data_IF_654299018392
#
_entry.id   IF_654299018392
#
_cell.length_a   1.000
_cell.length_b   1.000
_cell.length_c   1.000
_cell.angle_alpha   90.00
_cell.angle_beta   90.00
_cell.angle_gamma   90.00
#
_symmetry.space_group_name_H-M   'P 1'
#
loop_
_entity.id
_entity.type
_entity.pdbx_description
1 polymer ?
#
# COMPACT_ATOMS: atom_id res chain seq x y z
N UNK A 1 -21.89 -20.50 11.74
CA UNK A 1 -21.24 -20.30 12.96
C UNK A 1 -19.44 -20.85 12.22
N UNK A 2 -19.19 -21.75 11.32
CA UNK A 2 -17.76 -21.45 10.88
C UNK A 2 -17.53 -20.68 9.35
N UNK A 3 -18.56 -20.21 8.79
CA UNK A 3 -18.17 -19.58 7.60
C UNK A 3 -18.24 -18.04 8.31
N UNK A 4 -18.85 -17.46 9.65
CA UNK A 4 -18.27 -16.40 10.49
C UNK A 4 -17.56 -16.41 11.18
N UNK A 5 -16.68 -16.71 12.05
CA UNK A 5 -16.01 -17.30 12.18
C UNK A 5 -14.29 -17.23 11.55
N UNK A 6 -14.09 -17.93 10.30
CA UNK A 6 -13.53 -17.61 9.69
C UNK A 6 -13.52 -16.17 8.96
N UNK A 7 -14.76 -14.99 8.39
CA UNK A 7 -14.47 -14.11 7.96
C UNK A 7 -14.38 -12.76 8.98
N UNK A 8 -14.17 -13.01 10.55
CA UNK A 8 -13.88 -12.56 11.37
C UNK A 8 -12.07 -12.75 11.31
N UNK A 9 -11.68 -13.67 11.16
CA UNK A 9 -9.85 -14.22 11.69
C UNK A 9 -9.71 -13.39 9.94
N UNK A 10 -10.11 -13.87 8.93
CA UNK A 10 -9.56 -12.82 7.79
C UNK A 10 -9.40 -11.26 7.97
N UNK A 11 -10.37 -10.34 8.57
CA UNK A 11 -10.82 -9.20 8.81
C UNK A 11 -9.59 -8.82 9.82
N UNK A 12 -9.52 -9.43 11.03
CA UNK A 12 -8.27 -9.14 11.93
C UNK A 12 -7.41 -9.32 11.66
N UNK A 13 -6.75 -10.19 10.50
CA UNK A 13 -5.68 -10.22 9.97
C UNK A 13 -5.17 -9.01 9.05
N UNK A 14 -5.96 -8.66 8.19
CA UNK A 14 -5.83 -7.38 7.30
C UNK A 14 -5.54 -6.11 7.64
N UNK A 15 -6.78 -6.00 8.95
CA UNK A 15 -6.01 -4.90 9.57
C UNK A 15 -4.51 -4.78 10.49
N UNK A 16 -4.74 -5.99 11.23
CA UNK A 16 -3.01 -6.26 11.41
C UNK A 16 -1.90 -6.39 10.43
N UNK A 17 -1.99 -6.28 8.88
CA UNK A 17 -1.03 -6.11 8.25
C UNK A 17 -1.08 -4.75 8.10
N UNK A 18 -2.54 -4.19 7.99
CA UNK A 18 -2.39 -2.45 7.56
C UNK A 18 -1.82 -1.70 8.52
N UNK A 19 -2.08 -1.77 9.64
CA UNK A 19 -1.14 -1.36 10.90
C UNK A 19 0.44 -1.79 10.91
N UNK A 20 0.69 -2.85 10.46
CA UNK A 20 1.95 -2.89 10.29
C UNK A 20 3.07 -2.59 9.60
N UNK A 21 1.90 -2.13 8.36
CA UNK A 21 2.51 -1.64 7.13
C UNK A 21 2.67 -0.13 7.43
N UNK A 22 1.52 0.76 8.17
CA UNK A 22 1.66 2.24 8.21
C UNK A 22 2.96 2.40 9.62
N UNK A 23 3.26 1.25 10.49
CA UNK A 23 4.47 1.54 11.26
C UNK A 23 5.11 1.27 10.56
N UNK A 24 5.81 0.62 9.69
CA UNK A 24 7.04 0.68 9.04
C UNK A 24 7.53 1.85 8.08
N UNK A 25 6.16 2.43 7.30
CA UNK A 25 6.20 3.41 6.66
C UNK A 25 6.60 4.67 7.51
N UNK A 26 6.15 5.00 8.84
CA UNK A 26 6.41 5.80 9.90
C UNK A 26 7.98 5.96 10.66
N UNK A 27 7.99 4.36 10.77
CA UNK A 27 9.71 3.98 11.23
C UNK A 27 10.89 4.57 10.09
N UNK A 28 10.32 4.42 8.83
CA UNK A 28 11.45 4.72 7.53
C UNK A 28 12.58 5.92 8.13
N UNK A 29 13.82 5.50 8.03
CA UNK A 29 14.86 6.53 8.38
C UNK A 29 15.76 6.25 6.91
N UNK A 30 16.43 7.56 7.07
CA UNK A 30 18.10 7.58 6.15
C UNK A 30 18.90 6.82 6.51
N UNK A 31 19.00 5.74 5.19
CA UNK A 31 20.27 4.55 5.63
C UNK A 31 19.76 3.51 6.36
N UNK A 32 18.96 3.15 6.92
CA UNK A 32 18.02 2.58 7.30
C UNK A 32 17.07 1.41 6.36
N UNK A 33 17.79 0.14 5.74
CA UNK A 33 17.32 -0.57 4.90
C UNK A 33 15.90 -1.71 5.40
N UNK A 34 16.33 -2.07 6.88
CA UNK A 34 15.56 -2.99 7.32
C UNK A 34 13.87 -2.87 7.51
N UNK A 35 13.36 -1.78 7.63
CA UNK A 35 11.70 -1.32 7.20
C UNK A 35 11.27 -2.12 6.13
N UNK A 36 12.29 -1.42 4.46
CA UNK A 36 11.85 -1.87 3.17
C UNK A 36 12.52 -2.82 3.23
N UNK A 37 12.82 -3.77 3.89
CA UNK A 37 13.20 -5.47 3.82
C UNK A 37 11.77 -6.04 4.35
N UNK A 38 11.38 -5.06 5.41
CA UNK A 38 10.24 -5.46 5.95
C UNK A 38 8.71 -5.82 5.38
N UNK A 39 9.13 -4.40 4.06
CA UNK A 39 7.76 -4.09 4.04
C UNK A 39 7.59 -4.82 2.49
N UNK A 40 9.05 -5.46 1.89
CA UNK A 40 8.65 -5.95 0.72
C UNK A 40 8.23 -7.41 1.18
N UNK A 41 8.38 -8.07 2.17
CA UNK A 41 8.04 -9.04 2.70
C UNK A 41 6.23 -9.02 3.00
N UNK A 42 5.60 -7.98 3.28
CA UNK A 42 4.53 -7.27 3.99
C UNK A 42 3.53 -6.90 3.00
N UNK A 43 3.99 -6.76 1.58
CA UNK A 43 2.99 -6.23 0.80
C UNK A 43 2.58 -7.30 0.18
N UNK A 44 2.94 -8.89 -0.61
CA UNK A 44 2.65 -9.61 -0.95
C UNK A 44 1.32 -10.53 0.03
N UNK A 45 1.39 -9.95 1.21
CA UNK A 45 0.42 -10.55 2.49
C UNK A 45 -0.62 -9.60 2.07
N UNK A 46 -0.38 -8.10 2.32
CA UNK A 46 -1.36 -7.47 2.37
C UNK A 46 -2.42 -7.63 0.57
N UNK A 47 -1.66 -7.50 -0.65
CA UNK A 47 -2.13 -7.93 -2.07
C UNK A 47 -3.38 -9.53 -1.51
N UNK A 48 -2.68 -10.04 -1.30
CA UNK A 48 -3.12 -11.48 -1.53
C UNK A 48 -4.68 -11.40 -0.27
N UNK A 49 -4.40 -10.55 0.78
CA UNK A 49 -5.46 -10.07 1.61
C UNK A 49 -7.06 -9.51 1.28
N UNK A 50 -6.05 -8.16 0.22
CA UNK A 50 -7.09 -7.40 -0.41
C UNK A 50 -8.37 -8.44 -1.47
N UNK A 51 -7.00 -9.60 -1.91
CA UNK A 51 -7.58 -9.96 -3.19
C UNK A 51 -8.91 -10.85 -3.01
N UNK A 52 -8.42 -11.85 -1.54
CA UNK A 52 -9.43 -12.76 -1.24
C UNK A 52 -10.53 -12.17 -0.36
N UNK A 53 -10.56 -10.45 -0.17
CA UNK A 53 -11.74 -10.00 1.12
C UNK A 53 -12.94 -10.02 0.24
N UNK A 54 -13.23 -11.22 -0.77
CA UNK A 54 -14.59 -11.38 -1.52
C UNK A 54 -14.41 -10.22 -2.82
N UNK A 55 -16.20 -10.35 -3.11
CA UNK A 55 -16.34 -9.61 -4.79
C UNK A 55 -16.12 -7.93 -4.59
N UNK A 56 -15.48 -7.77 -5.16
CA UNK A 56 -15.81 -5.97 -6.09
C UNK A 56 -17.19 -5.64 -5.61
N UNK A 57 -17.07 -4.59 -5.09
CA UNK A 57 -18.51 -3.90 -4.99
C UNK A 57 -17.98 -2.29 -5.13
N UNK A 58 -18.30 -1.31 -5.83
CA UNK A 58 -18.30 0.18 -5.74
C UNK A 58 -18.83 0.47 -4.50
N UNK A 59 -17.78 1.19 -3.37
CA UNK A 59 -18.38 1.70 -2.58
C UNK A 59 -17.31 3.09 -1.89
N UNK A 60 -18.50 4.25 -1.41
CA UNK A 60 -18.18 5.50 -1.45
C UNK A 60 -16.42 5.66 -0.30
N UNK A 61 -15.62 6.37 -0.85
CA UNK A 61 -14.72 6.39 -0.33
C UNK A 61 -14.80 6.73 1.10
N UNK A 62 -14.10 6.81 2.31
CA UNK A 62 -14.04 7.40 3.40
C UNK A 62 -13.55 8.69 3.29
N UNK A 63 -13.69 9.54 4.00
CA UNK A 63 -13.27 10.90 4.08
C UNK A 63 -11.92 10.86 4.28
N UNK A 64 -11.10 11.75 3.79
CA UNK A 64 -9.32 11.69 3.52
C UNK A 64 -9.18 12.29 4.79
N UNK A 65 -8.70 11.55 5.36
CA UNK A 65 -7.73 12.29 7.08
C UNK A 65 -6.36 12.85 6.98
N UNK A 66 -5.68 11.91 5.79
CA UNK A 66 -4.68 12.45 5.41
C UNK A 66 -4.48 13.56 4.44
N UNK A 67 -4.63 15.30 4.85
CA UNK A 67 -5.01 15.75 3.74
C UNK A 67 -3.79 15.97 2.54
N UNK A 68 -3.62 16.41 1.41
CA UNK A 68 -2.43 17.04 0.32
C UNK A 68 -1.51 17.36 1.11
N UNK A 69 -1.09 18.79 1.81
CA UNK A 69 0.34 18.69 2.56
C UNK A 69 0.71 17.85 3.07
N UNK A 70 0.19 16.57 4.19
CA UNK A 70 1.03 15.78 4.86
C UNK A 70 1.12 14.60 4.25
N UNK A 71 0.20 14.28 3.04
CA UNK A 71 0.82 13.55 1.59
C UNK A 71 2.22 13.79 0.63
N UNK A 72 2.03 15.13 0.41
CA UNK A 72 2.94 15.62 0.07
C UNK A 72 4.33 15.76 0.82
N UNK A 73 4.23 15.94 1.92
CA UNK A 73 5.18 15.75 3.28
C UNK A 73 5.64 14.46 3.71
N UNK A 74 5.17 13.35 3.43
CA UNK A 74 5.22 12.23 3.98
C UNK A 74 6.19 11.36 2.16
N UNK A 75 5.47 11.79 0.68
CA UNK A 75 6.22 11.20 -0.55
C UNK A 75 7.53 12.43 -0.25
N UNK A 76 7.60 13.50 -0.04
CA UNK A 76 8.95 13.88 -0.32
C UNK A 76 10.00 13.52 0.73
N UNK A 77 9.45 12.80 1.96
CA UNK A 77 10.59 12.18 3.17
C UNK A 77 11.36 10.85 2.32
N UNK A 78 9.98 10.13 1.74
CA UNK A 78 10.65 9.00 1.21
C UNK A 78 11.39 9.17 0.19
N UNK A 79 10.95 10.09 -1.17
CA UNK A 79 11.75 10.30 -1.82
C UNK A 79 13.15 10.58 -1.72
N UNK A 80 13.21 11.26 -0.47
CA UNK A 80 14.86 12.10 -0.43
C UNK A 80 15.22 10.47 0.26
N UNK A 81 14.79 9.87 2.00
CA UNK A 81 15.83 8.68 1.81
C UNK A 81 15.95 7.50 1.08
N UNK A 82 14.75 6.98 0.41
CA UNK A 82 14.99 6.12 -0.71
C UNK A 82 15.78 6.59 -2.02
N UNK A 83 16.26 7.69 -2.14
CA UNK A 83 17.55 8.31 -3.46
C UNK A 83 17.60 7.37 -4.51
N UNK A 84 18.65 6.81 -4.82
CA UNK A 84 19.01 6.17 -6.20
C UNK A 84 17.58 4.28 -5.84
N UNK A 85 17.30 4.76 -4.87
CA UNK A 85 16.20 3.48 -4.70
C UNK A 85 14.69 3.57 -5.22
N UNK A 86 14.02 4.63 -5.63
CA UNK A 86 13.02 5.23 -5.38
C UNK A 86 12.64 5.23 -7.20
N UNK A 87 13.33 5.72 -7.83
CA UNK A 87 12.77 5.55 -9.76
C UNK A 87 13.49 4.35 -10.12
N UNK A 88 12.24 3.65 -11.00
CA UNK A 88 12.49 2.88 -11.71
C UNK A 88 11.00 2.97 -13.05
N UNK A 89 11.54 2.32 -14.32
CA UNK A 89 10.74 2.03 -15.70
C UNK A 89 9.87 1.05 -15.60
N UNK A 90 8.52 1.59 -16.06
CA UNK A 90 7.80 0.66 -16.42
C UNK A 90 7.54 0.89 -18.08
N UNK A 91 7.43 -0.38 -18.71
CA UNK A 91 6.00 0.08 -20.10
C UNK A 91 4.87 -0.43 -19.56
N UNK A 92 4.62 0.62 -20.05
CA UNK A 92 3.11 0.94 -20.23
C UNK A 92 2.55 0.35 -21.17
N UNK A 93 1.42 -0.86 -21.45
CA UNK A 93 0.65 -1.45 -22.15
C UNK A 93 1.52 -1.57 -23.74
N UNK A 94 1.17 -2.73 -24.36
CA UNK A 94 1.55 -2.84 -26.00
C UNK A 94 0.99 -2.10 -26.80
N UNK A 95 0.44 -0.68 -26.45
CA UNK A 95 -0.06 0.26 -27.51
C UNK A 95 1.45 0.14 -28.38
N UNK A 96 0.82 0.98 -29.73
CA UNK A 96 1.79 1.30 -30.80
C UNK A 96 2.95 2.16 -30.43
N UNK A 97 3.00 2.99 -29.18
CA UNK A 97 3.40 4.45 -29.24
C UNK A 97 4.82 4.33 -28.08
N UNK A 98 4.93 2.62 -28.18
CA UNK A 98 5.90 2.21 -26.44
C UNK A 98 6.29 3.50 -25.91
N UNK A 99 5.54 4.05 -24.90
CA UNK A 99 5.31 4.89 -23.69
C UNK A 99 6.05 4.44 -22.59
N UNK A 100 7.16 4.93 -22.28
CA UNK A 100 8.40 4.49 -21.34
C UNK A 100 7.53 5.77 -20.01
N UNK A 101 7.13 4.82 -19.30
CA UNK A 101 6.51 5.80 -18.16
C UNK A 101 7.50 5.52 -16.91
N UNK A 102 8.03 6.43 -16.18
CA UNK A 102 9.14 6.17 -14.70
C UNK A 102 7.91 6.42 -13.93
N UNK A 103 8.21 5.18 -12.78
CA UNK A 103 7.56 5.25 -11.28
C UNK A 103 8.25 5.35 -10.24
N UNK A 104 7.78 5.85 -9.26
CA UNK A 104 8.69 6.48 -7.76
C UNK A 104 7.93 5.24 -6.82
N UNK A 105 8.75 4.82 -5.91
CA UNK A 105 8.68 3.55 -5.14
C UNK A 105 8.03 4.66 -4.23
N UNK A 106 8.30 5.62 -3.93
CA UNK A 106 7.93 6.67 -2.42
C UNK A 106 6.77 7.32 -3.00
N UNK A 107 6.17 7.41 -4.17
CA UNK A 107 4.89 7.60 -4.71
C UNK A 107 4.04 6.39 -4.47
N UNK A 108 4.30 5.25 -4.97
CA UNK A 108 3.78 3.96 -4.48
C UNK A 108 3.43 3.52 -3.01
N UNK A 109 4.40 4.00 -2.10
CA UNK A 109 4.38 3.95 -0.67
C UNK A 109 3.27 4.39 -0.12
N UNK A 110 3.23 5.96 -0.40
CA UNK A 110 2.50 7.19 0.02
C UNK A 110 1.35 6.43 -0.33
N UNK A 111 0.87 6.36 -1.27
CA UNK A 111 -0.45 6.39 -1.51
C UNK A 111 -1.05 4.56 -1.22
N UNK A 112 -0.44 3.97 -0.88
CA UNK A 112 -0.79 2.85 0.00
C UNK A 112 -0.70 3.15 1.42
N UNK A 113 -0.26 3.94 2.19
CA UNK A 113 -0.01 4.65 3.39
C UNK A 113 -1.59 5.32 3.15
N UNK A 114 -1.83 6.59 2.66
CA UNK A 114 -3.04 7.09 2.60
C UNK A 114 -3.89 6.68 2.92
N UNK A 115 -3.99 5.67 2.30
CA UNK A 115 -5.47 4.72 1.93
C UNK A 115 -5.79 3.70 3.16
N UNK A 116 -4.54 3.19 3.60
CA UNK A 116 -4.40 2.28 4.81
C UNK A 116 -4.70 3.18 6.14
N UNK A 117 -4.63 4.27 6.18
CA UNK A 117 -4.10 4.99 7.38
C UNK A 117 -5.87 5.60 7.65
N UNK A 118 -6.21 6.51 6.23
CA UNK A 118 -7.22 6.71 6.36
C UNK A 118 -8.28 5.66 6.80
N UNK A 119 -8.71 4.50 6.21
CA UNK A 119 -9.34 3.54 6.86
C UNK A 119 -9.10 3.29 8.59
N UNK A 120 -8.01 2.93 9.40
CA UNK A 120 -7.70 3.01 10.78
C UNK A 120 -7.94 3.98 11.48
N UNK A 121 -7.64 5.61 11.07
CA UNK A 121 -8.27 6.43 11.91
C UNK A 121 -9.84 6.44 12.11
N UNK A 122 -10.60 6.04 10.85
CA UNK A 122 -12.18 6.25 10.53
C UNK A 122 -12.57 4.97 11.63
N UNK A 123 -11.84 3.81 12.09
CA UNK A 123 -11.92 3.06 12.81
C UNK A 123 -12.19 2.96 14.74
N UNK A 124 -10.75 3.66 14.65
CA UNK A 124 -10.55 4.44 16.00
C UNK A 124 -11.77 5.49 16.41
N UNK A 125 -12.02 6.03 15.62
CA UNK A 125 -13.71 6.87 15.37
C UNK A 125 -14.60 6.21 15.43
N UNK A 126 -14.64 5.02 15.98
CA UNK A 126 -15.64 4.04 15.97
C UNK A 126 -16.36 3.47 15.12
N UNK A 127 -16.05 4.00 13.77
CA UNK A 127 -16.67 3.47 12.49
C UNK A 127 -16.57 1.84 12.20
N UNK A 128 -17.62 1.54 11.37
CA UNK A 128 -17.80 0.12 11.58
C UNK A 128 -16.75 -0.80 10.50
N UNK A 129 -15.72 -1.34 11.43
CA UNK A 129 -14.88 -2.30 10.54
C UNK A 129 -15.25 -2.56 8.78
N UNK A 130 -16.55 -3.17 8.69
CA UNK A 130 -17.13 -3.24 7.22
C UNK A 130 -16.93 -2.27 6.39
N UNK A 131 -17.56 -1.34 6.82
CA UNK A 131 -17.94 -0.25 5.98
C UNK A 131 -16.35 0.19 5.60
N UNK A 132 -15.18 0.26 6.46
CA UNK A 132 -13.73 0.56 6.34
C UNK A 132 -12.94 -0.92 5.48
N UNK A 133 -13.55 -2.10 5.21
CA UNK A 133 -12.95 -3.17 4.43
C UNK A 133 -13.64 -2.82 3.42
N UNK A 134 -15.19 -2.18 2.99
CA UNK A 134 -15.32 -2.09 1.44
C UNK A 134 -14.81 -1.02 1.07
N UNK A 135 -14.53 -0.01 1.42
CA UNK A 135 -13.39 1.32 1.22
C UNK A 135 -12.28 0.62 0.59
N UNK A 136 -11.57 0.11 1.27
CA UNK A 136 -10.19 -0.24 0.84
C UNK A 136 -10.10 -0.91 -0.11
N UNK A 137 -11.42 -2.15 -0.14
CA UNK A 137 -11.70 -3.32 -1.29
C UNK A 137 -11.76 -2.12 -2.55
N UNK A 138 -12.87 -1.39 -2.59
CA UNK A 138 -12.96 -0.40 -3.86
C UNK A 138 -11.90 0.45 -4.25
N UNK A 139 -11.42 1.14 -3.12
CA UNK A 139 -10.17 1.95 -3.47
C UNK A 139 -9.14 0.91 -3.97
N UNK A 140 -8.67 -0.31 -3.57
CA UNK A 140 -7.59 -1.56 -3.70
C UNK A 140 -7.85 -1.86 -5.62
N UNK A 141 -9.34 -1.97 -5.48
CA UNK A 141 -9.19 -1.99 -7.42
C UNK A 141 -9.56 -0.73 -8.32
N UNK A 142 -9.82 0.12 -7.49
CA UNK A 142 -9.60 1.42 -8.51
C UNK A 142 -8.55 2.35 -8.56
N UNK A 143 -7.69 1.92 -7.80
CA UNK A 143 -6.51 2.75 -7.68
C UNK A 143 -5.29 2.38 -6.95
N UNK A 144 -5.21 2.12 -5.73
CA UNK A 144 -4.18 2.17 -5.03
C UNK A 144 -3.41 0.33 -4.46
N UNK A 145 -4.25 -0.55 -5.48
CA UNK A 145 -4.15 -2.15 -6.17
C UNK A 145 -2.62 -1.91 -6.77
N UNK A 146 -2.64 -0.97 -8.35
CA UNK A 146 -2.10 -0.96 -8.90
C UNK A 146 -0.42 -0.30 -8.46
N UNK A 147 -0.56 0.69 -7.44
CA UNK A 147 0.88 0.86 -6.37
C UNK A 147 1.53 -0.24 -5.72
N UNK A 148 0.13 -0.91 -5.15
CA UNK A 148 0.61 -2.05 -4.72
C UNK A 148 1.99 -3.39 -5.64
N UNK A 149 1.19 -3.68 -6.81
CA UNK A 149 2.00 -4.31 -7.69
C UNK A 149 2.98 -3.65 -8.09
N UNK A 150 3.05 -2.50 -8.29
CA UNK A 150 4.59 -1.45 -9.01
C UNK A 150 5.94 -1.81 -7.73
N UNK A 151 5.24 -1.48 -6.92
CA UNK A 151 5.85 -1.34 -5.38
C UNK A 151 6.43 -2.73 -5.49
N UNK A 152 5.77 -4.01 -5.34
CA UNK A 152 6.23 -5.05 -5.20
C UNK A 152 7.06 -5.58 -6.50
N UNK A 153 6.48 -5.14 -8.03
CA UNK A 153 7.61 -5.32 -8.54
C UNK A 153 9.01 -4.86 -8.59
N UNK A 154 9.20 -3.91 -8.41
CA UNK A 154 10.43 -2.73 -7.63
C UNK A 154 11.54 -3.54 -6.85
N UNK A 155 10.59 -3.52 -5.43
CA UNK A 155 11.37 -4.23 -4.04
C UNK A 155 12.00 -5.43 -4.67
N UNK A 156 11.18 -6.19 -5.75
CA UNK A 156 11.51 -7.60 -5.87
C UNK A 156 12.71 -7.64 -7.04
N UNK A 157 12.95 -6.39 -7.58
CA UNK A 157 14.31 -5.83 -8.44
C UNK A 157 15.21 -5.30 -7.58
N UNK A 158 15.02 -5.04 -6.84
CA UNK A 158 16.17 -4.10 -5.86
C UNK A 158 16.51 -5.26 -4.95
N UNK A 159 15.47 -6.31 -4.26
CA UNK A 159 16.00 -7.75 -3.22
C UNK A 159 17.19 -8.81 -4.72
N UNK A 160 16.86 -8.82 -5.70
CA UNK A 160 17.48 -9.41 -6.50
C UNK A 160 18.33 -8.77 -7.13
N UNK A 161 19.14 -7.47 -6.94
CA UNK A 161 20.13 -6.99 -6.81
C UNK A 161 21.06 -6.84 -6.22
N UNK A 162 20.76 -7.40 -4.68
CA UNK A 162 21.08 -7.26 -3.42
C UNK A 162 21.35 -5.68 -3.18
N UNK A 163 20.38 -4.96 -3.08
CA UNK A 163 20.39 -3.73 -3.16
C UNK A 163 19.52 -3.11 -1.63
N UNK A 164 18.51 -4.19 -1.20
CA UNK A 164 17.62 -4.46 -0.74
C UNK A 164 17.98 -4.89 0.93
N UNK A 165 18.96 -5.62 1.01
CA UNK A 165 19.84 -6.53 2.20
C UNK A 165 21.36 -6.02 2.19
#
# INVERSE_FOLDING_TARGET
>A
MQTEVAKQTDVDELLAIARRYCELIESLQEGDREPLAQINELLPQLHAAMTMAGPWQEDKPLEAVVDLDRRFELFSSLHRMLGDLDGYWMEYDVAPDRQEMSGSLADDLTDIYCELKNGLVHLEGNSDARRTLRSWRSGFCNHWGQHVVDAERHLYALAARHRLY
#
